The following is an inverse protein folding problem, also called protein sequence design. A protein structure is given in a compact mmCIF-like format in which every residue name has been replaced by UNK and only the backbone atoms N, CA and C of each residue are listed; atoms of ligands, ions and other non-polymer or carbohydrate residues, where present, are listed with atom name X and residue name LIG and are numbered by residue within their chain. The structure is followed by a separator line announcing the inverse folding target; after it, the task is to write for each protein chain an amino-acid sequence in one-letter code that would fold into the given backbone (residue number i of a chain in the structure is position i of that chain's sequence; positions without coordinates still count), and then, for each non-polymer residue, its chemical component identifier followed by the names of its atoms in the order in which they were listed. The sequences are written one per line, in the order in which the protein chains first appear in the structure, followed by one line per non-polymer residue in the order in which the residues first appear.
data_IF_445678172111
#
_entry.id   IF_445678172111
#
_cell.length_a   1.000
_cell.length_b   1.000
_cell.length_c   1.000
_cell.angle_alpha   90.00
_cell.angle_beta   90.00
_cell.angle_gamma   90.00
#
_symmetry.space_group_name_H-M   'P 1'
#
loop_
_entity.id
_entity.type
_entity.pdbx_description
1 polymer ?
#
# COMPACT_ATOMS: atom_id res chain seq x y z
N UNK A 1 6.46 -14.33 22.91
CA UNK A 1 5.79 -14.99 22.35
C UNK A 1 4.55 -14.22 21.66
N UNK A 2 3.98 -13.88 22.23
CA UNK A 2 3.16 -12.24 22.32
C UNK A 2 3.50 -11.54 21.34
N UNK A 3 4.57 -10.76 20.96
CA UNK A 3 4.83 -9.87 19.69
C UNK A 3 4.50 -10.79 18.72
N UNK A 4 5.18 -11.96 18.80
CA UNK A 4 4.69 -12.13 17.14
C UNK A 4 3.56 -12.65 16.64
N UNK A 5 2.55 -13.22 17.60
CA UNK A 5 1.23 -13.44 17.62
C UNK A 5 0.74 -12.04 17.01
N UNK A 6 0.87 -10.62 18.02
CA UNK A 6 0.58 -9.61 17.75
C UNK A 6 0.86 -8.93 16.41
N UNK A 7 1.85 -8.99 15.81
CA UNK A 7 2.16 -9.10 14.70
C UNK A 7 1.67 -10.03 13.53
N UNK A 8 0.97 -11.08 13.48
CA UNK A 8 0.34 -12.21 13.07
C UNK A 8 -0.91 -11.74 12.83
N UNK A 9 -1.38 -11.16 13.83
CA UNK A 9 -3.19 -10.39 13.63
C UNK A 9 -2.73 -9.12 12.93
N UNK A 10 -2.27 -7.77 13.70
CA UNK A 10 -2.05 -6.60 12.60
C UNK A 10 -1.50 -6.90 11.79
N UNK A 11 -0.80 -7.21 11.37
CA UNK A 11 0.40 -7.06 9.91
C UNK A 11 -0.60 -7.47 8.82
N UNK A 12 -1.53 -8.64 8.73
CA UNK A 12 -2.10 -8.99 7.55
C UNK A 12 -3.17 -7.98 7.12
N UNK A 13 -3.97 -7.46 8.29
CA UNK A 13 -4.86 -6.48 8.42
C UNK A 13 -4.28 -5.22 7.70
N UNK A 14 -2.97 -4.72 8.40
CA UNK A 14 -2.69 -3.24 7.71
C UNK A 14 -2.43 -3.60 6.15
N UNK A 15 -1.52 -4.57 5.60
CA UNK A 15 -1.11 -4.84 4.28
C UNK A 15 -2.02 -4.88 3.33
N UNK A 16 -3.28 -5.55 4.05
CA UNK A 16 -4.81 -5.87 3.11
C UNK A 16 -5.06 -4.06 2.85
N UNK A 17 -5.57 -3.95 4.43
CA UNK A 17 -6.20 -2.00 4.04
C UNK A 17 -4.96 -1.05 3.31
N UNK A 18 -4.27 -1.22 3.32
CA UNK A 18 -2.91 -0.46 2.67
C UNK A 18 -3.32 -0.72 1.07
N UNK A 19 -3.35 -2.23 0.26
CA UNK A 19 -3.32 -2.95 -0.83
C UNK A 19 -4.22 -2.15 -1.53
N UNK A 20 -5.55 -2.34 -0.81
CA UNK A 20 -7.11 -1.64 -1.22
C UNK A 20 -6.58 -0.54 -1.18
N UNK A 21 -6.25 0.46 -0.45
CA UNK A 21 -6.48 2.08 -0.02
C UNK A 21 -5.39 2.84 -1.51
N UNK A 22 -4.57 2.21 -1.45
CA UNK A 22 -3.41 2.60 -3.38
C UNK A 22 -3.69 2.40 -4.15
N UNK A 23 -4.32 0.70 -4.25
CA UNK A 23 -5.54 0.48 -5.38
C UNK A 23 -6.38 1.29 -6.08
N UNK A 24 -6.92 1.86 -4.75
CA UNK A 24 -8.63 2.76 -5.30
C UNK A 24 -8.07 4.35 -5.61
N UNK A 25 -7.13 4.60 -5.13
CA UNK A 25 -6.60 5.87 -5.46
C UNK A 25 -6.44 5.54 -7.12
N UNK A 26 -5.26 4.80 -7.32
CA UNK A 26 -4.93 4.19 -8.93
C UNK A 26 -6.21 3.86 -9.64
N UNK A 27 -7.08 3.08 -8.91
CA UNK A 27 -8.34 2.59 -10.06
C UNK A 27 -9.25 3.91 -10.35
N UNK A 28 -9.50 4.44 -9.40
CA UNK A 28 -9.79 6.24 -9.53
C UNK A 28 -9.79 6.74 -10.83
N UNK A 29 -8.10 6.89 -10.56
CA UNK A 29 -7.52 8.01 -11.29
C UNK A 29 -7.18 7.42 -12.86
N UNK A 30 -7.32 6.10 -13.41
CA UNK A 30 -7.62 5.05 -14.16
C UNK A 30 -8.90 5.02 -14.78
N UNK A 31 -10.19 5.71 -13.62
CA UNK A 31 -10.91 5.71 -14.61
C UNK A 31 -11.65 6.84 -14.95
N UNK A 32 -10.95 7.62 -14.38
CA UNK A 32 -10.96 9.54 -14.60
C UNK A 32 -9.67 9.65 -16.07
N UNK A 33 -8.94 8.53 -16.47
CA UNK A 33 -8.00 8.80 -18.13
C UNK A 33 -6.39 9.19 -17.79
N UNK A 34 -6.30 9.43 -16.31
CA UNK A 34 -4.93 8.91 -15.74
C UNK A 34 -4.63 7.48 -15.66
N UNK A 35 -3.48 7.16 -16.42
CA UNK A 35 -2.90 5.72 -16.92
C UNK A 35 -1.63 5.31 -15.92
N UNK A 36 -0.80 6.60 -15.57
CA UNK A 36 0.27 6.43 -14.46
C UNK A 36 -0.09 5.23 -13.69
N UNK A 37 -1.13 5.07 -12.58
CA UNK A 37 -0.48 3.80 -12.09
C UNK A 37 -0.72 2.35 -12.83
N UNK A 38 -1.32 2.66 -13.94
CA UNK A 38 -1.40 1.08 -14.90
C UNK A 38 0.03 1.18 -15.16
N UNK A 39 0.56 2.49 -15.98
CA UNK A 39 2.32 1.90 -16.50
C UNK A 39 3.04 1.46 -15.41
N UNK A 40 3.00 2.05 -13.67
CA UNK A 40 4.26 1.82 -12.98
C UNK A 40 3.37 0.53 -12.13
N UNK A 41 2.78 -0.18 -12.74
CA UNK A 41 2.17 -1.91 -12.73
C UNK A 41 1.41 -1.72 -11.24
N UNK A 42 0.62 -0.85 -10.70
CA UNK A 42 0.36 -0.20 -9.37
C UNK A 42 -1.39 -1.01 -9.17
N UNK A 43 -1.88 -0.69 -10.78
CA UNK A 43 -3.15 -1.51 -10.65
C UNK A 43 -3.30 -2.79 -10.25
N UNK A 44 -2.66 -3.22 -8.91
CA UNK A 44 -2.78 -4.58 -8.52
C UNK A 44 -3.18 -5.06 -6.71
N UNK A 45 -3.84 -6.02 -6.50
CA UNK A 45 -3.92 -5.99 -5.04
C UNK A 45 -2.48 -6.92 -5.18
N UNK A 46 -1.89 -6.91 -5.63
CA UNK A 46 -0.70 -7.36 -4.92
C UNK A 46 -0.25 -6.55 -3.57
N UNK A 47 0.26 -6.91 -2.48
CA UNK A 47 1.06 -5.59 -1.47
C UNK A 47 1.88 -4.97 -1.89
N UNK A 48 3.37 -6.18 -3.06
CA UNK A 48 4.70 -5.43 -3.23
C UNK A 48 4.95 -4.45 -3.54
N UNK A 49 4.13 -3.84 -4.25
CA UNK A 49 3.84 -2.84 -5.46
C UNK A 49 4.15 -1.48 -4.76
N UNK A 50 2.90 -1.73 -3.34
CA UNK A 50 2.79 -0.71 -2.36
C UNK A 50 3.18 -0.41 -1.35
N UNK A 51 4.68 -1.37 -1.04
CA UNK A 51 5.67 -1.25 0.33
C UNK A 51 6.37 -0.62 -0.20
N UNK A 52 6.78 0.47 0.70
CA UNK A 52 7.25 1.19 1.10
C UNK A 52 8.26 0.30 2.25
N UNK A 53 10.01 0.22 2.01
CA UNK A 53 10.31 -0.55 2.74
C UNK A 53 10.96 -0.23 3.93
N UNK A 54 11.06 1.17 3.75
CA UNK A 54 11.46 2.04 5.22
C UNK A 54 9.63 2.34 6.14
N UNK A 55 9.04 2.53 5.21
CA UNK A 55 8.08 2.70 5.94
C UNK A 55 7.26 1.51 6.89
N UNK A 56 7.46 -0.06 6.08
CA UNK A 56 7.35 -1.05 6.40
C UNK A 56 8.05 -1.40 7.67
N UNK A 57 9.29 -1.27 7.85
CA UNK A 57 10.51 -1.13 8.67
C UNK A 57 10.23 -0.46 10.10
N UNK A 58 9.71 0.85 9.66
CA UNK A 58 9.30 1.85 10.76
C UNK A 58 7.90 1.32 11.45
N UNK A 59 7.08 0.46 10.29
CA UNK A 59 5.62 0.08 11.22
C UNK A 59 6.09 -1.07 12.12
N UNK A 60 6.86 -1.68 11.96
CA UNK A 60 6.93 -2.72 12.94
C UNK A 60 8.22 -2.75 13.91
N UNK A 61 8.76 -1.63 13.99
CA UNK A 61 9.03 -1.19 14.87
C UNK A 61 8.84 -0.08 15.95
N UNK A 62 7.92 0.60 15.50
CA UNK A 62 7.32 1.96 15.85
C UNK A 62 6.08 2.01 15.93
N UNK A 63 5.41 1.13 15.22
CA UNK A 63 3.77 0.81 15.12
C UNK A 63 3.80 1.93 14.18
N UNK A 64 4.47 2.72 13.56
CA UNK A 64 4.28 3.88 12.96
C UNK A 64 4.56 3.50 11.18
N UNK A 65 4.14 3.88 10.28
CA UNK A 65 4.47 3.75 8.74
C UNK A 65 3.76 4.33 7.97
N UNK A 66 3.98 4.31 6.43
CA UNK A 66 3.27 4.39 5.08
C UNK A 66 3.46 3.29 4.30
N UNK A 67 2.57 3.90 3.44
CA UNK A 67 2.80 2.74 1.99
C UNK A 67 3.90 3.68 1.22
N UNK A 68 3.98 2.62 0.02
CA UNK A 68 4.77 3.71 -1.43
C UNK A 68 3.66 4.74 -2.02
N UNK A 69 2.93 5.67 -1.80
CA UNK A 69 2.51 6.68 -2.45
C UNK A 69 1.97 6.36 -3.97
N UNK A 70 0.80 6.08 -4.14
CA UNK A 70 0.26 6.05 -5.84
C UNK A 70 0.26 7.72 -6.50
N UNK A 71 1.24 7.43 -7.40
CA UNK A 71 1.24 8.77 -8.13
C UNK A 71 -0.23 9.02 -9.21
N UNK A 72 -0.59 10.04 -9.07
CA UNK A 72 -1.79 10.75 -9.68
C UNK A 72 -1.56 11.46 -10.57
N UNK A 73 -1.63 11.58 -11.90
CA UNK A 73 -1.53 12.53 -12.83
C UNK A 73 -2.30 13.18 -13.13
N UNK A 74 -3.17 14.87 -12.70
CA UNK A 74 -4.54 15.14 -13.11
C UNK A 74 -4.53 15.96 -14.35
N UNK A 75 -3.28 15.50 -15.48
CA UNK A 75 -3.92 16.60 -16.50
C UNK A 75 -4.24 15.51 -17.69
#
# INVERSE_FOLDING_TARGET
MQFIIDILIWLPAILIGLTFHEYAHGKVAYMLGDDTAYQQGRLTLNPLPHIDWLGFLMLVLFKFGWAKPVQVNPL
#
